data_IF_843595133805
#
_entry.id   IF_843595133805
#
_cell.length_a   1.000
_cell.length_b   1.000
_cell.length_c   1.000
_cell.angle_alpha   90.00
_cell.angle_beta   90.00
_cell.angle_gamma   90.00
#
_symmetry.space_group_name_H-M   'P 1'
#
loop_
_entity.id
_entity.type
_entity.pdbx_description
1 polymer ?
#
# COMPACT_ATOMS: atom_id res chain seq x y z
N UNK A 1 -0.08 13.83 -8.21
CA UNK A 1 1.07 12.41 -9.11
C UNK A 1 0.88 11.46 -7.43
N UNK A 2 1.02 11.58 -6.93
CA UNK A 2 1.06 10.80 -5.23
C UNK A 2 -0.37 9.82 -5.72
N UNK A 3 -1.19 10.94 -5.68
CA UNK A 3 -2.79 10.19 -5.06
C UNK A 3 -2.73 9.16 -6.67
N UNK A 4 -2.70 9.63 -7.59
CA UNK A 4 -3.03 8.84 -9.19
C UNK A 4 -2.12 7.41 -8.97
N UNK A 5 -0.76 7.75 -8.69
CA UNK A 5 -0.13 6.33 -8.49
C UNK A 5 -0.54 5.55 -7.54
N UNK A 6 -0.92 5.82 -6.57
CA UNK A 6 -1.83 5.05 -5.47
C UNK A 6 -2.72 4.60 -5.51
N UNK A 7 -3.48 5.20 -6.47
CA UNK A 7 -4.60 4.86 -7.20
C UNK A 7 -4.93 3.71 -8.33
N UNK A 8 -3.73 4.23 -9.10
CA UNK A 8 -3.05 2.94 -9.82
C UNK A 8 -2.94 1.77 -9.56
N UNK A 9 -2.35 1.71 -8.18
CA UNK A 9 -1.62 0.44 -7.72
C UNK A 9 -2.71 0.01 -7.29
N UNK A 10 -3.50 0.30 -6.29
CA UNK A 10 -4.77 -0.07 -5.92
C UNK A 10 -5.36 -0.19 -6.25
N UNK A 11 -6.19 -0.32 -7.98
CA UNK A 11 -6.25 -0.89 -8.84
C UNK A 11 -6.18 -2.37 -9.34
N UNK A 12 -4.57 -2.06 -9.13
CA UNK A 12 -3.82 -3.28 -9.81
C UNK A 12 -3.83 -4.50 -8.67
N UNK A 13 -3.58 -3.96 -7.68
CA UNK A 13 -4.30 -4.88 -6.24
C UNK A 13 -5.12 -5.81 -6.03
N UNK A 14 -6.21 -5.08 -6.11
CA UNK A 14 -7.58 -5.42 -6.42
C UNK A 14 -8.17 -5.98 -8.09
N UNK A 15 -7.07 -6.15 -9.09
CA UNK A 15 -7.45 -6.99 -10.11
C UNK A 15 -6.40 -8.31 -10.01
N UNK A 16 -5.49 -8.22 -9.11
CA UNK A 16 -4.53 -9.41 -9.11
C UNK A 16 -4.67 -10.46 -7.78
N UNK A 17 -5.68 -9.41 -6.73
CA UNK A 17 -6.13 -10.35 -5.34
C UNK A 17 -7.72 -10.81 -5.77
N UNK A 18 -8.77 -10.19 -6.29
CA UNK A 18 -9.79 -10.82 -7.28
C UNK A 18 -9.91 -11.39 -8.13
N UNK A 19 -8.95 -11.23 -9.21
CA UNK A 19 -8.66 -12.02 -10.30
C UNK A 19 -8.82 -13.66 -10.02
N UNK A 20 -8.43 -14.52 -11.19
CA UNK A 20 -8.29 -15.88 -10.99
C UNK A 20 -6.38 -15.79 -10.49
N UNK A 21 -6.30 -17.44 -9.53
CA UNK A 21 -4.90 -17.52 -9.25
C UNK A 21 -4.00 -17.79 -10.67
N UNK A 22 -3.57 -17.07 -10.53
CA UNK A 22 -2.15 -17.25 -12.03
C UNK A 22 -1.21 -17.92 -11.40
N UNK A 23 -0.89 -18.75 -11.34
CA UNK A 23 0.94 -18.86 -11.05
C UNK A 23 1.69 -18.43 -11.39
N UNK A 24 2.46 -17.83 -10.49
CA UNK A 24 3.63 -16.79 -10.77
C UNK A 24 5.11 -17.33 -11.27
N UNK A 25 5.81 -16.80 -12.30
CA UNK A 25 7.20 -17.66 -13.07
C UNK A 25 7.99 -17.81 -11.21
N UNK A 26 8.28 -19.05 -11.35
CA UNK A 26 8.87 -19.88 -9.98
C UNK A 26 10.40 -18.79 -9.32
N UNK A 27 11.31 -17.91 -10.23
CA UNK A 27 11.94 -17.24 -10.11
C UNK A 27 12.14 -16.13 -9.15
N UNK A 28 11.08 -15.74 -8.73
CA UNK A 28 10.64 -14.89 -7.52
C UNK A 28 9.68 -15.97 -6.96
N UNK A 29 9.12 -16.50 -6.80
CA UNK A 29 8.44 -17.52 -5.69
C UNK A 29 8.47 -16.79 -4.33
N UNK A 30 7.68 -15.22 -3.96
CA UNK A 30 7.22 -14.94 -2.68
C UNK A 30 6.15 -15.88 -2.45
N UNK A 31 6.09 -15.64 -0.77
CA UNK A 31 4.73 -16.37 -0.17
C UNK A 31 3.84 -15.12 -0.55
N UNK A 32 2.48 -15.69 -0.93
CA UNK A 32 1.22 -14.77 -1.07
C UNK A 32 1.40 -13.85 0.09
N UNK A 33 1.49 -14.02 1.30
CA UNK A 33 1.98 -12.77 2.23
C UNK A 33 2.80 -12.19 1.83
N UNK A 34 3.69 -12.30 1.57
CA UNK A 34 4.81 -11.64 1.14
C UNK A 34 4.43 -10.89 -0.13
N UNK A 35 3.73 -10.96 -1.00
CA UNK A 35 3.10 -10.60 -1.88
C UNK A 35 2.11 -9.28 -1.41
N UNK A 36 1.12 -9.54 -0.69
CA UNK A 36 0.35 -8.82 0.13
C UNK A 36 1.03 -7.44 0.56
N UNK A 37 1.66 -7.66 1.12
CA UNK A 37 2.56 -6.70 2.35
C UNK A 37 3.41 -5.87 1.13
N UNK A 38 3.81 -6.30 0.57
CA UNK A 38 4.51 -5.24 -0.65
C UNK A 38 3.63 -4.66 -1.41
N UNK A 39 2.88 -5.11 -1.92
CA UNK A 39 1.94 -4.92 -2.33
C UNK A 39 0.80 -3.50 -2.05
N UNK A 40 0.66 -3.82 -0.66
CA UNK A 40 -0.01 -2.65 0.15
C UNK A 40 0.74 -1.58 0.80
N UNK A 41 2.16 -1.66 1.02
CA UNK A 41 3.63 -1.33 1.26
C UNK A 41 3.49 -0.27 0.02
N UNK A 42 3.65 -0.57 -0.93
CA UNK A 42 3.40 0.24 -2.69
C UNK A 42 2.33 1.58 -2.75
N UNK A 43 1.59 0.79 -2.30
CA UNK A 43 -0.15 1.69 -2.13
C UNK A 43 0.44 2.71 -0.88
N UNK A 44 0.65 2.53 0.18
CA UNK A 44 0.69 3.23 0.98
C UNK A 44 1.56 4.74 1.35
N UNK A 45 3.19 4.07 0.62
CA UNK A 45 4.10 4.64 0.39
C UNK A 45 3.89 6.13 -0.30
N UNK A 46 3.63 6.30 -1.10
CA UNK A 46 3.38 7.80 -2.16
C UNK A 46 2.74 8.52 -1.65
N UNK A 47 1.22 8.03 -0.84
CA UNK A 47 0.52 8.59 0.25
C UNK A 47 1.08 9.18 1.30
N UNK A 48 1.98 8.67 2.30
CA UNK A 48 2.69 8.63 3.55
C UNK A 48 3.55 10.01 3.19
N UNK A 49 4.39 10.04 2.27
CA UNK A 49 5.10 11.00 1.58
C UNK A 49 4.84 12.25 0.71
N UNK A 50 3.47 11.89 0.37
CA UNK A 50 2.78 13.33 0.70
C UNK A 50 1.90 13.82 1.44
N UNK A 51 1.66 12.90 2.19
CA UNK A 51 0.64 13.77 3.30
C UNK A 51 1.47 13.39 4.97
N UNK A 52 2.10 13.39 5.04
CA UNK A 52 2.60 12.92 6.54
C UNK A 52 1.90 13.27 7.54
N UNK A 53 1.29 14.38 7.39
CA UNK A 53 0.97 14.61 8.98
C UNK A 53 -0.48 13.36 9.13
N UNK A 54 -1.12 13.07 7.86
CA UNK A 54 -2.63 12.20 8.19
C UNK A 54 -1.63 10.72 8.03
N UNK A 55 -0.31 10.46 7.96
CA UNK A 55 0.10 9.00 8.12
C UNK A 55 -0.87 8.16 8.41
N UNK A 56 -1.44 8.42 9.75
CA UNK A 56 -2.44 7.26 10.53
C UNK A 56 -3.62 7.09 9.21
N UNK A 57 -4.41 8.02 8.74
CA UNK A 57 -5.69 8.39 7.57
C UNK A 57 -5.42 7.16 6.38
N UNK A 58 -3.64 6.87 6.12
CA UNK A 58 -3.45 6.73 5.19
C UNK A 58 -3.37 5.23 5.60
N UNK A 59 -2.60 4.63 6.73
CA UNK A 59 -2.74 3.44 7.11
C UNK A 59 -4.23 2.81 7.37
N UNK A 60 -4.83 3.71 7.96
CA UNK A 60 -6.22 3.37 8.05
C UNK A 60 -6.92 3.21 6.63
N UNK A 61 -6.99 4.20 5.74
CA UNK A 61 -7.90 3.85 4.60
C UNK A 61 -7.09 2.99 3.64
N UNK A 62 -5.96 2.61 3.84
CA UNK A 62 -5.17 1.15 3.16
C UNK A 62 -5.81 0.28 4.01
N UNK A 63 -5.73 -0.33 5.15
CA UNK A 63 -6.19 -1.07 5.67
C UNK A 63 -7.74 -1.48 5.39
N UNK A 64 -8.60 -0.58 5.49
CA UNK A 64 -9.90 -0.90 5.21
C UNK A 64 -9.72 -1.23 3.87
N UNK A 65 -8.93 -0.79 2.81
CA UNK A 65 -9.14 -1.56 1.56
C UNK A 65 -8.83 -2.73 1.36
N UNK A 66 -7.71 -3.40 2.09
CA UNK A 66 -7.94 -4.63 2.52
C UNK A 66 -8.63 -5.30 2.63
N UNK A 67 -9.40 -5.12 3.74
CA UNK A 67 -10.07 -5.60 4.46
C UNK A 67 -11.65 -5.78 3.58
N UNK A 68 -11.49 -4.40 2.75
CA UNK A 68 -12.84 -4.63 1.99
C UNK A 68 -12.55 -5.87 0.60
N UNK A 69 -11.15 -5.98 0.25
CA UNK A 69 -10.82 -7.18 -1.04
C UNK A 69 -11.40 -8.67 0.03
N UNK A 70 -10.46 -8.88 1.35
CA UNK A 70 -11.06 -10.00 1.74
C UNK A 70 -12.36 -10.33 2.24
N UNK A 71 -13.06 -8.96 2.13
CA UNK A 71 -14.43 -9.55 1.68
C UNK A 71 -15.23 -10.06 0.59
N UNK A 72 -14.57 -9.15 -0.66
CA UNK A 72 -14.78 -9.73 -1.51
C UNK A 72 -14.57 -10.87 -2.29
N UNK A 73 -13.22 -11.39 -1.89
CA UNK A 73 -12.28 -12.42 -2.61
C UNK A 73 -13.44 -14.09 -2.62
N UNK A 74 -14.71 -13.94 -1.47
CA UNK A 74 -15.16 -15.20 -1.62
C UNK A 74 -16.09 -15.11 -2.63
N UNK A 75 -16.98 -13.98 -3.41
CA UNK A 75 -16.79 -13.71 -4.49
C UNK A 75 -16.79 -13.77 -5.43
N UNK A 76 -15.87 -14.10 -6.01
CA UNK A 76 -14.73 -14.49 -6.88
C UNK A 76 -14.27 -15.86 -7.29
N UNK A 77 -14.81 -16.92 -6.12
CA UNK A 77 -14.52 -17.74 -6.13
C UNK A 77 -12.71 -17.91 -5.33
N UNK A 78 -12.72 -17.38 -4.14
CA UNK A 78 -11.02 -17.09 -3.81
C UNK A 78 -11.62 -17.23 -2.29
N UNK A 79 -10.67 -17.97 -1.24
CA UNK A 79 -11.29 -18.20 -0.14
C UNK A 79 -10.37 -16.74 0.54
N UNK A 80 -11.43 -16.32 1.80
CA UNK A 80 -10.54 -15.36 2.51
C UNK A 80 -9.78 -15.91 3.58
N UNK A 81 -8.30 -15.47 3.97
CA UNK A 81 -7.25 -15.65 4.34
C UNK A 81 -6.85 -14.51 5.67
N UNK A 82 -7.29 -14.32 6.43
CA UNK A 82 -7.26 -13.22 7.89
C UNK A 82 -5.87 -13.21 7.79
N UNK A 83 -4.53 -13.94 7.44
CA UNK A 83 -3.43 -14.04 7.52
C UNK A 83 -2.93 -12.68 5.76
N UNK A 84 -3.43 -12.79 4.81
CA UNK A 84 -3.62 -11.63 4.08
C UNK A 84 -4.26 -10.48 4.33
N UNK A 85 -4.95 -10.29 5.21
CA UNK A 85 -5.59 -8.70 5.32
C UNK A 85 -4.52 -8.26 6.88
N UNK A 86 -3.86 -9.25 7.62
CA UNK A 86 -2.74 -9.02 8.57
C UNK A 86 -1.57 -8.83 7.67
N UNK A 87 -1.43 -9.43 6.70
CA UNK A 87 0.07 -9.18 5.65
C UNK A 87 -0.18 -7.27 5.14
N UNK A 88 -1.79 -7.12 4.50
CA UNK A 88 -2.12 -5.81 4.24
C UNK A 88 -1.95 -5.04 5.43
N UNK A 89 -2.33 -4.97 6.22
CA UNK A 89 -1.79 -4.06 8.03
C UNK A 89 -0.15 -3.76 7.91
N UNK A 90 0.38 -4.85 7.60
CA UNK A 90 2.12 -4.95 7.52
C UNK A 90 2.54 -3.72 6.50
N UNK A 91 2.08 -4.35 5.46
CA UNK A 91 2.46 -3.73 4.80
C UNK A 91 1.80 -2.38 4.48
N UNK A 92 0.52 -1.94 5.26
CA UNK A 92 0.44 -0.52 5.01
C UNK A 92 1.23 0.32 6.29
N UNK A 93 2.11 -0.29 7.12
CA UNK A 93 2.71 0.56 7.99
C UNK A 93 3.71 0.97 7.73
N UNK A 94 4.66 -0.05 7.16
CA UNK A 94 5.95 -0.10 6.08
C UNK A 94 5.77 0.61 5.21
N UNK A 95 4.90 0.73 4.25
CA UNK A 95 4.59 1.67 3.38
C UNK A 95 4.78 3.02 3.96
N UNK A 96 3.58 3.42 5.14
CA UNK A 96 3.86 4.79 5.87
C UNK A 96 4.92 5.33 6.47
N UNK A 97 5.66 4.08 7.13
CA UNK A 97 7.14 4.46 7.52
C UNK A 97 8.15 4.76 6.35
N UNK A 98 8.15 4.01 5.48
CA UNK A 98 9.11 4.25 4.19
C UNK A 98 8.75 5.82 3.65
N UNK A 99 7.57 6.06 2.96
CA UNK A 99 7.35 7.44 3.03
C UNK A 99 7.43 8.51 3.83
N UNK A 100 7.18 8.33 5.13
CA UNK A 100 7.91 9.34 5.72
C UNK A 100 9.20 9.22 6.04
N UNK A 101 10.23 8.02 5.86
CA UNK A 101 11.63 8.33 6.14
C UNK A 101 12.13 8.83 5.15
N UNK A 102 11.71 8.44 3.58
CA UNK A 102 11.91 9.62 2.12
C UNK A 102 11.92 10.69 2.48
N UNK A 103 10.54 11.05 2.56
CA UNK A 103 10.21 12.76 2.93
C UNK A 103 11.62 13.27 3.83
N UNK A 104 11.27 12.66 4.98
CA UNK A 104 12.36 13.41 5.91
C UNK A 104 14.10 13.45 5.38
N UNK A 105 13.96 12.43 4.49
CA UNK A 105 15.86 12.38 3.39
C UNK A 105 15.59 13.86 2.40
N UNK A 106 14.30 14.24 1.61
CA UNK A 106 14.53 15.77 0.83
C UNK A 106 14.12 16.76 1.39
N UNK A 107 15.40 17.28 1.44
CA UNK A 107 15.41 18.43 1.98
C UNK A 107 14.20 19.75 0.46
N UNK A 108 13.16 20.00 1.36
CA UNK A 108 12.62 21.13 0.70
C UNK A 108 13.40 22.33 0.23
N UNK A 109 12.43 23.10 -0.52
CA UNK A 109 13.71 24.48 -1.05
C UNK A 109 13.34 25.56 -0.04
N UNK A 110 14.95 25.60 0.38
CA UNK A 110 15.30 26.39 1.27
C UNK A 110 14.28 27.60 1.76
N UNK A 111 13.56 27.65 2.66
CA UNK A 111 12.79 28.69 2.88
C UNK A 111 13.53 30.00 2.96
N UNK A 112 13.60 31.11 1.76
CA UNK A 112 14.31 32.12 1.83
C UNK A 112 13.59 33.21 3.38
N UNK A 113 14.62 33.46 3.84
CA UNK A 113 14.46 34.07 5.14
C UNK A 113 13.53 35.30 4.40
N UNK A 114 11.95 35.56 5.11
CA UNK A 114 11.78 36.91 5.10
C UNK A 114 12.34 38.22 5.15
N UNK A 115 13.06 38.85 4.53
CA UNK A 115 13.34 40.22 5.22
C UNK A 115 12.58 41.35 5.72
N UNK A 116 11.99 41.66 6.45
CA UNK A 116 10.91 42.30 6.34
C UNK A 116 11.26 43.09 8.02
#
# INVERSE_FOLDING_TARGET
>A
MAIFTSLLLAVAVAVFTLGPAVPGPELLSLSDKAKHAIAFAAVACPLAWRFPRFWHAVALGVLAYGGMIEILQPLTGRDAEWGDFLADGIGALVGVFLGMRLRGLWPGPERRPSNG
#
